data_IF_838499787917
#
_entry.id   IF_838499787917
#
_cell.length_a   1.000
_cell.length_b   1.000
_cell.length_c   1.000
_cell.angle_alpha   90.00
_cell.angle_beta   90.00
_cell.angle_gamma   90.00
#
_symmetry.space_group_name_H-M   'P 1'
#
loop_
_entity.id
_entity.type
_entity.pdbx_description
1 polymer ?
#
# COMPACT_ATOMS: atom_id res chain seq x y z
N UNK A 1 -5.74 10.13 -4.91
CA UNK A 1 -5.33 8.39 -4.48
C UNK A 1 -5.21 8.35 -3.73
N UNK A 2 -4.30 8.94 -2.58
CA UNK A 2 -3.72 7.96 -1.24
C UNK A 2 -4.99 7.89 -0.13
N UNK A 3 -5.73 8.48 -0.32
CA UNK A 3 -6.61 8.25 0.40
C UNK A 3 -7.56 6.90 0.44
N UNK A 4 -7.55 6.40 -0.27
CA UNK A 4 -7.88 4.88 -0.70
C UNK A 4 -7.56 3.85 -0.12
N UNK A 5 -5.83 4.41 0.54
CA UNK A 5 -5.32 3.30 1.54
C UNK A 5 -5.54 3.85 2.93
N UNK A 6 -6.14 4.50 3.16
CA UNK A 6 -6.71 4.93 4.69
C UNK A 6 -7.10 3.41 5.66
N UNK A 7 -6.64 3.09 6.57
CA UNK A 7 -6.89 1.86 7.60
C UNK A 7 -8.38 2.32 8.01
N UNK A 8 -9.22 1.17 8.46
CA UNK A 8 -10.29 1.85 9.24
C UNK A 8 -9.92 1.54 10.76
N UNK A 9 -10.86 2.26 11.84
CA UNK A 9 -10.50 2.02 12.95
C UNK A 9 -10.73 0.82 13.65
N UNK A 10 -10.27 0.49 14.25
CA UNK A 10 -10.28 -0.74 15.29
C UNK A 10 -11.20 -0.61 16.16
N UNK A 11 -11.97 -1.56 16.43
CA UNK A 11 -12.53 -1.45 17.29
C UNK A 11 -12.34 -2.51 18.32
N UNK A 12 -12.39 -2.86 19.60
CA UNK A 12 -12.35 -3.97 20.43
C UNK A 12 -12.21 -5.54 20.25
N UNK A 13 -13.19 -5.96 19.49
CA UNK A 13 -13.92 -6.90 18.79
C UNK A 13 -12.88 -7.08 17.60
N UNK A 14 -12.18 -6.38 16.79
CA UNK A 14 -10.90 -6.51 15.71
C UNK A 14 -9.73 -6.79 16.62
N UNK A 15 -9.11 -6.03 18.17
CA UNK A 15 -8.19 -6.39 18.53
C UNK A 15 -8.27 -7.43 19.02
N UNK A 16 -9.33 -8.35 19.27
CA UNK A 16 -8.57 -9.72 20.20
C UNK A 16 -8.81 -10.48 19.06
N UNK A 17 -8.86 -10.36 17.64
CA UNK A 17 -8.63 -11.27 16.78
C UNK A 17 -6.86 -11.44 17.02
N UNK A 18 -6.18 -10.76 17.32
CA UNK A 18 -4.81 -10.53 17.38
C UNK A 18 -4.38 -11.42 18.02
N UNK A 19 -4.98 -12.08 19.10
CA UNK A 19 -4.71 -12.70 20.04
C UNK A 19 -4.66 -14.71 19.03
N UNK A 20 -5.26 -14.78 18.35
CA UNK A 20 -4.90 -16.19 17.22
C UNK A 20 -3.79 -16.10 16.25
N UNK A 21 -2.51 -15.16 17.00
CA UNK A 21 -1.65 -15.10 15.92
C UNK A 21 -0.65 -14.18 16.68
N UNK A 22 0.70 -14.88 17.20
CA UNK A 22 1.83 -14.76 17.20
C UNK A 22 2.51 -13.51 16.30
N UNK A 23 2.46 -12.36 16.77
CA UNK A 23 2.42 -11.29 15.79
C UNK A 23 4.37 -11.55 14.80
N UNK A 24 4.64 -11.67 14.03
CA UNK A 24 5.74 -11.88 13.45
C UNK A 24 6.17 -10.56 12.61
N UNK A 25 5.71 -9.64 12.47
CA UNK A 25 5.77 -8.64 11.43
C UNK A 25 6.18 -7.67 12.58
N UNK A 26 6.53 -7.50 13.82
CA UNK A 26 6.99 -6.35 14.65
C UNK A 26 7.96 -5.73 14.55
N UNK A 27 9.11 -6.38 14.18
CA UNK A 27 10.58 -6.18 13.69
C UNK A 27 10.68 -5.18 12.80
N UNK A 28 9.63 -5.73 11.77
CA UNK A 28 9.71 -5.21 10.39
C UNK A 28 8.69 -4.06 10.86
N UNK A 29 7.67 -3.56 11.13
CA UNK A 29 6.86 -2.68 11.42
C UNK A 29 8.10 -1.30 12.23
N UNK A 30 8.94 -1.72 12.95
CA UNK A 30 9.74 -1.04 13.93
C UNK A 30 11.21 -0.41 13.12
N UNK A 31 11.58 -1.14 12.05
CA UNK A 31 12.53 -0.55 11.48
C UNK A 31 11.71 0.18 9.86
N UNK A 32 10.20 -0.01 9.38
CA UNK A 32 9.77 0.97 8.93
C UNK A 32 9.28 2.18 9.83
N UNK A 33 8.87 2.18 10.85
CA UNK A 33 8.49 3.33 11.91
C UNK A 33 9.20 3.86 11.78
N UNK A 34 11.05 3.53 12.36
CA UNK A 34 11.93 4.22 12.25
C UNK A 34 12.29 5.51 10.89
N UNK A 35 11.77 4.61 9.91
CA UNK A 35 11.79 5.00 8.17
C UNK A 35 11.45 6.11 8.14
N UNK A 36 9.85 6.21 8.42
CA UNK A 36 8.96 7.12 8.77
C UNK A 36 9.02 8.74 9.51
N UNK A 37 9.70 8.11 10.40
CA UNK A 37 10.09 9.22 11.39
C UNK A 37 11.17 10.15 11.31
N UNK A 38 12.26 9.50 10.75
CA UNK A 38 13.33 10.22 10.01
C UNK A 38 12.82 11.30 9.21
N UNK A 39 11.92 10.80 8.18
CA UNK A 39 11.41 11.50 7.34
C UNK A 39 10.59 12.75 7.46
N UNK A 40 9.98 12.34 8.71
CA UNK A 40 9.55 14.04 9.85
C UNK A 40 10.36 14.74 9.84
N UNK A 41 11.40 14.13 10.58
CA UNK A 41 12.72 15.23 11.39
C UNK A 41 13.59 16.26 10.29
N UNK A 42 13.29 15.00 9.15
CA UNK A 42 14.07 15.79 8.32
C UNK A 42 13.45 17.35 7.93
N UNK A 43 12.00 17.39 7.69
CA UNK A 43 11.30 18.68 7.63
C UNK A 43 11.83 19.55 8.45
N UNK A 44 11.99 19.17 9.45
CA UNK A 44 12.40 20.22 10.76
C UNK A 44 11.14 19.92 11.44
N UNK A 45 10.14 19.14 11.71
CA UNK A 45 8.78 18.61 12.54
C UNK A 45 9.36 17.90 13.69
N UNK A 46 8.77 17.70 14.53
CA UNK A 46 8.86 16.63 15.46
C UNK A 46 7.66 15.73 15.29
N UNK A 47 9.24 14.27 15.26
CA UNK A 47 8.13 12.90 14.64
C UNK A 47 6.90 12.34 15.02
N UNK A 48 6.86 12.81 16.47
CA UNK A 48 5.93 11.96 17.78
C UNK A 48 4.78 13.28 17.45
N UNK A 49 4.66 13.98 16.92
CA UNK A 49 3.10 14.53 16.43
C UNK A 49 2.49 14.10 15.74
N UNK A 50 3.45 13.00 14.63
CA UNK A 50 2.88 12.07 13.63
C UNK A 50 2.50 10.33 13.88
N UNK A 51 3.92 10.15 15.11
CA UNK A 51 4.17 9.14 15.19
C UNK A 51 4.36 8.66 16.79
N UNK A 52 3.52 8.72 17.67
CA UNK A 52 3.86 9.13 18.73
C UNK A 52 4.51 7.91 19.87
N UNK A 53 5.11 6.73 19.06
CA UNK A 53 5.86 5.52 19.57
C UNK A 53 7.11 5.19 18.83
N UNK A 54 7.80 4.96 19.70
CA UNK A 54 9.06 4.16 18.76
C UNK A 54 8.95 2.83 18.73
N UNK A 55 8.35 1.87 19.23
CA UNK A 55 8.18 0.63 18.80
C UNK A 55 6.55 0.13 19.16
N UNK A 56 6.37 -1.16 18.32
CA UNK A 56 4.76 -1.15 18.11
C UNK A 56 4.73 -2.12 19.89
N UNK A 57 5.54 -2.58 20.39
CA UNK A 57 5.21 -3.00 21.39
C UNK A 57 4.75 -1.89 22.90
N UNK A 58 5.07 -1.00 22.47
CA UNK A 58 4.71 0.60 23.49
C UNK A 58 3.45 0.91 23.14
N UNK A 59 2.74 0.23 22.00
CA UNK A 59 1.82 0.69 21.53
C UNK A 59 0.74 -0.37 21.51
N UNK A 60 -0.55 -0.10 21.33
CA UNK A 60 -1.90 -0.64 20.43
C UNK A 60 -1.83 -1.03 19.23
N UNK A 61 -2.31 -1.30 18.24
CA UNK A 61 -2.74 -1.60 17.04
C UNK A 61 -3.32 -0.68 16.49
N UNK A 62 -4.77 -0.38 17.60
CA UNK A 62 -5.20 1.16 17.09
C UNK A 62 -4.17 2.29 17.17
N UNK A 63 -3.10 2.33 17.99
CA UNK A 63 -2.42 3.34 17.84
C UNK A 63 -1.46 3.21 16.82
N UNK A 64 -0.94 1.89 16.12
CA UNK A 64 -0.39 2.42 14.95
C UNK A 64 -1.53 2.38 13.78
N UNK A 65 -2.33 2.05 13.77
CA UNK A 65 -3.51 2.26 12.33
C UNK A 65 -3.35 3.62 12.25
N UNK A 66 -3.66 4.94 13.73
CA UNK A 66 -3.98 6.00 14.04
C UNK A 66 -3.08 6.49 13.47
N UNK A 67 -1.28 6.62 14.03
CA UNK A 67 -0.51 6.96 13.65
C UNK A 67 -0.22 6.56 12.14
N UNK A 68 -0.25 5.71 11.21
CA UNK A 68 -0.40 5.09 9.92
C UNK A 68 -1.07 6.64 8.78
N UNK A 69 -2.36 6.80 9.29
CA UNK A 69 -3.11 7.67 8.72
C UNK A 69 -3.25 8.81 9.22
N UNK A 70 -2.30 9.22 10.27
CA UNK A 70 -2.38 10.71 10.84
C UNK A 70 -0.66 11.24 9.80
N UNK A 71 0.01 10.07 9.80
CA UNK A 71 1.33 10.30 8.63
C UNK A 71 0.90 10.42 7.07
N UNK A 72 -0.39 9.98 6.83
CA UNK A 72 -0.96 10.84 5.54
C UNK A 72 -1.41 12.23 5.61
N UNK A 73 -1.60 12.82 6.50
CA UNK A 73 -1.51 14.42 7.38
C UNK A 73 -0.03 14.63 7.14
N UNK A 74 0.91 14.44 7.81
CA UNK A 74 1.89 14.75 7.35
C UNK A 74 2.59 15.22 5.38
N UNK A 75 2.07 13.78 4.64
CA UNK A 75 2.66 13.64 3.78
C UNK A 75 1.77 14.31 2.53
N UNK A 76 0.13 14.36 2.65
CA UNK A 76 -0.62 15.01 1.46
C UNK A 76 0.12 16.43 1.34
N UNK A 77 0.00 17.18 2.07
CA UNK A 77 0.48 19.08 1.71
C UNK A 77 1.63 18.58 0.97
N UNK A 78 2.44 18.13 1.74
CA UNK A 78 3.62 17.76 0.57
C UNK A 78 4.08 17.22 -0.72
N UNK A 79 3.06 16.40 -0.75
CA UNK A 79 2.31 15.74 -2.35
C UNK A 79 2.47 16.90 -3.26
N UNK A 80 1.53 17.63 -3.53
CA UNK A 80 0.98 18.45 -4.07
C UNK A 80 2.01 19.62 -4.27
N UNK A 81 3.42 19.52 -3.61
CA UNK A 81 4.23 20.26 -4.28
C UNK A 81 5.69 19.76 -4.97
N UNK A 82 5.56 18.70 -4.64
CA UNK A 82 6.75 17.22 -5.63
C UNK A 82 6.11 16.65 -6.47
N UNK A 83 4.70 16.77 -6.94
CA UNK A 83 4.08 15.94 -8.13
C UNK A 83 4.07 16.51 -9.34
N UNK A 84 4.59 18.12 -9.35
CA UNK A 84 4.80 18.97 -10.01
C UNK A 84 6.28 19.35 -10.85
N UNK A 85 7.33 18.67 -9.59
CA UNK A 85 8.60 18.76 -9.88
C UNK A 85 9.61 17.60 -10.09
N UNK A 86 10.24 17.61 -11.21
CA UNK A 86 10.48 16.12 -11.01
C UNK A 86 11.91 15.90 -10.40
N UNK A 87 12.75 16.82 -10.41
CA UNK A 87 13.59 16.99 -9.02
C UNK A 87 13.23 16.60 -7.72
N UNK A 88 12.34 17.54 -7.67
CA UNK A 88 11.81 17.21 -6.17
C UNK A 88 10.83 15.28 -5.83
N UNK A 89 10.34 15.73 -7.14
CA UNK A 89 10.15 14.24 -7.17
C UNK A 89 11.16 12.76 -6.35
N UNK A 90 12.09 12.74 -7.33
CA UNK A 90 13.60 12.10 -6.74
C UNK A 90 14.00 12.02 -6.17
N UNK A 91 13.68 13.47 -5.15
CA UNK A 91 14.15 13.77 -3.94
C UNK A 91 13.33 12.68 -2.52
N UNK A 92 11.76 12.81 -2.80
CA UNK A 92 11.06 12.32 -1.84
C UNK A 92 10.24 11.04 -2.37
N UNK A 93 10.42 10.39 -3.73
CA UNK A 93 10.15 9.10 -4.04
C UNK A 93 10.27 7.70 -2.75
N UNK A 94 11.39 7.92 -2.02
CA UNK A 94 11.82 6.91 -0.96
C UNK A 94 10.83 7.50 -0.15
N UNK A 95 10.47 8.28 0.34
CA UNK A 95 9.53 9.16 1.61
C UNK A 95 7.99 8.28 1.06
N UNK A 96 7.95 8.63 -0.39
CA UNK A 96 6.79 7.75 -0.39
C UNK A 96 6.48 6.63 -0.84
N UNK A 97 7.58 5.80 -1.03
CA UNK A 97 8.13 3.98 -0.89
C UNK A 97 7.90 3.47 0.82
N UNK A 98 8.60 4.33 1.65
CA UNK A 98 8.73 4.12 2.69
C UNK A 98 7.26 4.31 3.75
N UNK A 99 6.39 5.30 3.40
CA UNK A 99 5.31 5.71 3.77
C UNK A 99 4.20 4.59 3.70
N UNK A 100 4.29 3.96 1.84
CA UNK A 100 3.07 2.93 1.04
C UNK A 100 3.42 1.73 2.20
N UNK A 101 5.04 1.52 2.28
CA UNK A 101 5.41 0.29 3.06
C UNK A 101 4.81 0.18 4.53
N UNK A 102 4.66 0.89 5.59
CA UNK A 102 3.93 1.33 6.17
C UNK A 102 2.54 0.75 6.27
N UNK A 103 2.15 1.64 5.42
CA UNK A 103 1.01 1.54 4.89
C UNK A 103 -0.06 0.06 4.43
N UNK A 104 0.75 -0.74 3.29
CA UNK A 104 0.88 -2.05 2.99
C UNK A 104 1.05 -2.80 3.98
N UNK A 105 1.96 -3.07 5.59
CA UNK A 105 2.28 -3.42 6.27
C UNK A 105 0.80 -3.79 7.11
N UNK A 106 0.46 -2.64 8.00
CA UNK A 106 -0.81 -1.85 8.55
C UNK A 106 -2.27 -2.58 7.79
N UNK A 107 -2.25 -2.76 6.59
CA UNK A 107 -3.68 -3.06 6.25
C UNK A 107 -3.13 -4.48 5.60
N UNK A 108 -2.10 -5.11 5.48
CA UNK A 108 -1.90 -6.94 5.55
C UNK A 108 -2.32 -7.31 7.48
N UNK A 109 -2.00 -6.46 8.30
CA UNK A 109 -2.52 -7.50 9.69
C UNK A 109 -3.88 -7.12 9.99
N UNK A 110 -4.65 -5.72 9.10
CA UNK A 110 -5.57 -5.45 9.11
C UNK A 110 -6.47 -6.66 8.13
N UNK A 111 -5.70 -7.37 7.53
CA UNK A 111 -6.23 -8.72 6.31
C UNK A 111 -6.28 -9.70 7.61
N UNK A 112 -5.45 -9.59 8.33
CA UNK A 112 -5.17 -10.80 9.23
C UNK A 112 -6.64 -10.69 10.55
N UNK A 113 -6.66 -9.95 10.57
CA UNK A 113 -7.78 -9.47 11.52
C UNK A 113 -9.06 -10.24 10.88
N UNK A 114 -9.66 -9.32 9.76
CA UNK A 114 -10.72 -9.69 9.09
C UNK A 114 -10.84 -11.16 8.38
N UNK A 115 -9.59 -11.91 8.66
CA UNK A 115 -9.60 -13.13 8.17
C UNK A 115 -10.46 -13.93 9.42
N UNK A 116 -9.58 -13.70 10.92
CA UNK A 116 -10.19 -14.38 12.05
C UNK A 116 -11.40 -14.31 11.97
N UNK A 117 -11.50 -12.77 12.09
CA UNK A 117 -12.88 -12.13 12.17
C UNK A 117 -13.81 -13.46 11.25
N UNK A 118 -13.92 -13.36 10.31
CA UNK A 118 -14.60 -14.58 9.29
C UNK A 118 -14.55 -15.58 9.63
N UNK A 119 -13.34 -16.07 9.90
CA UNK A 119 -13.57 -17.86 10.65
C UNK A 119 -14.65 -17.96 11.53
N UNK A 120 -15.04 -16.62 12.62
CA UNK A 120 -15.60 -17.08 13.75
C UNK A 120 -17.06 -16.98 13.40
N UNK A 121 -17.77 -17.05 11.93
CA UNK A 121 -19.06 -16.89 11.66
C UNK A 121 -19.39 -17.83 10.30
N UNK A 122 -18.30 -17.96 10.29
CA UNK A 122 -18.25 -19.34 8.89
C UNK A 122 -17.36 -20.38 8.90
N UNK A 123 -18.24 -21.86 8.16
CA UNK A 123 -17.32 -22.71 8.43
C UNK A 123 -16.45 -22.25 7.04
N UNK A 124 -15.41 -22.70 7.32
CA UNK A 124 -14.51 -22.59 5.92
C UNK A 124 -13.52 -23.94 6.01
N UNK A 125 -13.79 -24.67 5.25
CA UNK A 125 -13.21 -25.73 4.96
C UNK A 125 -11.63 -25.86 4.65
N UNK A 126 -11.14 -24.98 3.10
CA UNK A 126 -9.69 -24.16 3.08
C UNK A 126 -9.50 -22.90 3.41
N UNK A 127 -9.13 -22.57 4.83
CA UNK A 127 -8.61 -21.57 5.54
C UNK A 127 -7.87 -20.90 4.55
N UNK A 128 -6.54 -21.82 3.54
CA UNK A 128 -5.90 -20.90 3.28
C UNK A 128 -6.49 -20.34 1.31
N UNK A 129 -7.30 -20.97 1.24
CA UNK A 129 -7.72 -20.74 -0.45
C UNK A 129 -9.01 -19.43 0.26
N UNK A 130 -9.25 -19.75 1.46
CA UNK A 130 -9.65 -18.44 1.96
C UNK A 130 -9.06 -17.32 2.33
N UNK A 131 -7.51 -17.06 2.92
CA UNK A 131 -6.81 -16.39 3.16
C UNK A 131 -6.44 -15.43 1.85
N UNK A 132 -5.99 -16.36 1.00
CA UNK A 132 -6.10 -15.90 -0.65
C UNK A 132 -6.95 -14.84 -0.91
N UNK A 133 -8.42 -15.64 -1.33
CA UNK A 133 -9.44 -14.82 -1.40
C UNK A 133 -9.30 -13.61 -1.11
N UNK A 134 -9.77 -13.36 0.92
CA UNK A 134 -9.73 -12.48 0.99
C UNK A 134 -8.66 -11.00 0.70
N UNK A 135 -7.25 -11.62 0.52
CA UNK A 135 -6.25 -10.68 0.42
C UNK A 135 -6.38 -10.78 -0.98
N UNK A 136 -6.51 -11.02 -2.02
CA UNK A 136 -7.20 -10.54 -3.25
C UNK A 136 -7.99 -9.75 -3.74
N UNK A 137 -9.01 -10.09 -2.47
CA UNK A 137 -10.15 -8.61 -2.47
C UNK A 137 -9.83 -7.84 -1.80
N UNK A 138 -8.60 -7.56 -1.01
CA UNK A 138 -8.34 -5.82 -0.75
C UNK A 138 -7.30 -5.34 -1.78
N UNK A 139 -7.09 -6.28 -2.44
CA UNK A 139 -5.42 -5.95 -3.59
C UNK A 139 -6.31 -5.82 -4.46
N UNK A 140 -7.24 -6.25 -5.25
CA UNK A 140 -8.10 -6.03 -6.63
C UNK A 140 -8.60 -4.67 -5.97
N UNK A 141 -9.49 -4.18 -5.06
CA UNK A 141 -10.28 -3.24 -4.59
C UNK A 141 -9.65 -2.35 -4.53
N UNK A 142 -7.82 -1.84 -4.59
CA UNK A 142 -7.07 -0.83 -4.66
C UNK A 142 -6.46 -1.10 -6.23
N UNK A 143 -6.15 -1.82 -6.58
CA UNK A 143 -5.68 -1.98 -8.21
C UNK A 143 -6.55 -1.50 -9.30
N UNK A 144 -8.36 -1.52 -9.07
CA UNK A 144 -9.17 -1.22 -9.54
C UNK A 144 -9.46 0.52 -9.95
N UNK A 145 -9.23 0.61 -8.02
CA UNK A 145 -9.22 2.27 -8.66
C UNK A 145 -7.87 3.02 -8.97
N UNK A 146 -6.38 2.08 -9.11
CA UNK A 146 -5.31 2.56 -9.68
C UNK A 146 -5.41 2.85 -10.84
N UNK A 147 -6.07 1.68 -11.27
CA UNK A 147 -6.11 1.58 -13.28
C UNK A 147 -7.62 2.60 -13.77
N UNK A 148 -8.43 3.02 -12.77
CA UNK A 148 -9.29 3.80 -12.85
C UNK A 148 -8.55 5.49 -13.12
N UNK A 149 -7.58 5.17 -12.79
CA UNK A 149 -6.88 7.03 -12.18
C UNK A 149 -6.19 6.88 -13.78
N UNK A 150 -5.38 5.61 -14.02
CA UNK A 150 -4.35 5.65 -14.89
C UNK A 150 -5.33 6.11 -16.14
N UNK A 151 -6.56 5.43 -16.96
CA UNK A 151 -7.15 6.11 -17.44
C UNK A 151 -7.45 6.71 -17.67
N UNK A 152 -8.13 7.91 -16.63
CA UNK A 152 -8.12 9.00 -16.63
C UNK A 152 -7.48 10.33 -16.71
N UNK A 153 -6.12 9.49 -16.80
CA UNK A 153 -4.98 10.22 -16.94
C UNK A 153 -4.04 9.98 -18.49
N UNK A 154 -4.31 8.95 -18.98
CA UNK A 154 -3.62 8.70 -20.39
C UNK A 154 -4.62 8.55 -21.19
N UNK A 155 -4.73 8.94 -22.46
CA UNK A 155 -5.80 9.03 -23.71
C UNK A 155 -5.76 7.56 -24.71
N UNK A 156 -4.13 7.71 -24.65
CA UNK A 156 -4.05 6.03 -25.58
C UNK A 156 -4.72 4.91 -24.82
N UNK A 157 -5.79 4.46 -25.02
CA UNK A 157 -6.85 3.55 -24.11
C UNK A 157 -6.41 2.16 -25.00
N UNK A 158 -6.30 2.31 -26.40
CA UNK A 158 -5.73 0.91 -27.03
C UNK A 158 -4.57 0.19 -26.40
N UNK A 159 -3.77 1.47 -26.34
CA UNK A 159 -2.44 0.55 -25.39
C UNK A 159 -2.77 0.34 -23.93
N UNK A 160 -3.01 1.00 -23.48
CA UNK A 160 -3.58 0.82 -21.66
C UNK A 160 -4.46 -0.73 -21.86
N UNK A 161 -5.41 -0.73 -23.08
CA UNK A 161 -6.09 -2.12 -22.52
C UNK A 161 -5.05 -3.31 -23.08
N UNK A 162 -4.03 -3.13 -23.94
CA UNK A 162 -3.07 -3.89 -24.21
C UNK A 162 -2.37 -4.37 -22.56
N UNK A 163 -1.78 -3.29 -22.37
CA UNK A 163 -1.32 -3.45 -21.14
C UNK A 163 -1.98 -4.20 -19.66
N UNK A 164 -3.23 -3.78 -19.79
CA UNK A 164 -3.95 -4.63 -18.70
C UNK A 164 -4.46 -5.99 -19.28
N UNK A 165 -4.35 -6.28 -20.45
CA UNK A 165 -5.07 -7.47 -20.91
C UNK A 165 -3.95 -8.78 -20.11
N UNK A 166 -2.87 -8.25 -20.05
CA UNK A 166 -1.81 -9.16 -19.44
C UNK A 166 -1.78 -9.01 -17.96
N UNK A 167 -3.00 -9.07 -17.24
CA UNK A 167 -3.09 -9.02 -16.07
C UNK A 167 -3.56 -10.79 -15.54
N UNK A 168 -2.51 -11.32 -15.15
CA UNK A 168 -2.64 -13.07 -14.56
C UNK A 168 -3.39 -12.52 -13.21
N UNK A 169 -4.80 -13.36 -12.81
CA UNK A 169 -5.49 -13.49 -11.79
C UNK A 169 -4.91 -15.58 -11.39
N UNK A 170 -4.39 -15.12 -10.03
CA UNK A 170 -4.59 -16.78 -10.21
C UNK A 170 -5.15 -17.14 -8.26
N UNK A 171 -5.97 -18.15 -8.20
CA UNK A 171 -7.17 -18.38 -7.19
C UNK A 171 -5.82 -19.05 -6.57
N UNK A 172 -4.87 -19.49 -6.54
CA UNK A 172 -3.63 -20.03 -5.70
C UNK A 172 -2.77 -19.28 -4.92
N UNK A 173 -3.09 -17.57 -5.90
CA UNK A 173 -1.97 -16.90 -5.33
C UNK A 173 -2.30 -15.18 -5.19
N UNK A 174 -1.44 -14.50 -4.22
CA UNK A 174 -2.32 -13.08 -4.06
C UNK A 174 -2.04 -12.63 -5.20
N UNK A 175 -2.25 -11.64 -5.56
CA UNK A 175 -2.30 -10.71 -7.00
C UNK A 175 -0.87 -9.70 -6.71
N UNK A 176 0.29 -9.58 -7.96
CA UNK A 176 1.00 -9.41 -7.67
C UNK A 176 1.42 -8.57 -9.38
N UNK A 177 1.39 -7.28 -9.15
CA UNK A 177 1.00 -6.07 -10.16
C UNK A 177 2.25 -5.39 -10.67
N UNK A 178 3.28 -6.10 -9.92
CA UNK A 178 4.80 -5.25 -10.45
C UNK A 178 5.19 -5.10 -11.85
N UNK A 179 4.47 -5.83 -12.71
CA UNK A 179 5.53 -6.14 -14.26
C UNK A 179 4.26 -5.18 -14.86
N UNK A 180 2.90 -5.31 -14.74
CA UNK A 180 2.20 -3.78 -15.11
C UNK A 180 2.52 -2.83 -15.13
N UNK A 181 2.70 -2.74 -13.56
CA UNK A 181 3.23 -1.23 -12.89
C UNK A 181 4.34 -0.74 -13.76
N UNK A 182 5.69 -1.64 -13.57
CA UNK A 182 6.77 -1.37 -14.60
C UNK A 182 6.65 -1.24 -16.21
N UNK A 183 5.74 -1.84 -16.42
CA UNK A 183 5.23 -1.40 -18.01
C UNK A 183 4.79 0.01 -18.45
N UNK A 184 3.39 0.21 -17.35
CA UNK A 184 2.98 1.53 -17.27
C UNK A 184 4.03 2.51 -17.25
N UNK A 185 4.94 2.67 -16.44
CA UNK A 185 5.90 3.72 -16.16
C UNK A 185 6.91 3.66 -17.20
N UNK A 186 7.19 2.76 -17.75
CA UNK A 186 7.75 2.95 -19.02
C UNK A 186 6.88 3.29 -20.39
N UNK A 187 5.60 2.61 -20.01
CA UNK A 187 5.07 3.45 -21.60
C UNK A 187 4.73 4.92 -21.06
N UNK A 188 4.47 5.71 -20.04
CA UNK A 188 4.68 7.09 -19.74
C UNK A 188 6.11 7.45 -20.03
N UNK A 189 6.49 6.50 -19.78
CA UNK A 189 8.11 7.47 -20.07
C UNK A 189 8.54 7.87 -21.51
N UNK A 190 7.74 6.55 -22.26
CA UNK A 190 7.94 6.91 -23.87
C UNK A 190 6.94 7.52 -24.47
N UNK A 191 6.12 8.11 -23.67
CA UNK A 191 4.75 9.13 -24.43
C UNK A 191 5.27 10.36 -23.95
N UNK A 192 5.78 10.95 -22.95
CA UNK A 192 6.89 11.83 -22.25
C UNK A 192 8.05 12.65 -23.32
N UNK A 193 8.96 11.49 -23.57
CA UNK A 193 9.81 11.21 -24.63
C UNK A 193 9.08 11.76 -26.25
N UNK A 194 8.25 10.64 -26.70
CA UNK A 194 7.18 11.29 -27.73
C UNK A 194 6.63 12.74 -27.49
N UNK A 195 6.35 13.56 -26.30
CA UNK A 195 5.80 14.62 -26.66
C UNK A 195 4.15 14.53 -26.73
N UNK A 196 3.51 13.19 -26.66
CA UNK A 196 2.20 12.58 -26.34
C UNK A 196 1.56 13.34 -25.36
N UNK A 197 2.17 13.29 -24.39
CA UNK A 197 1.80 13.68 -22.59
C UNK A 197 2.82 14.67 -21.91
N UNK A 198 1.97 15.59 -21.24
CA UNK A 198 3.04 16.60 -20.26
C UNK A 198 4.00 16.07 -19.24
N UNK A 199 4.95 16.86 -18.92
CA UNK A 199 5.92 16.27 -17.55
C UNK A 199 4.88 16.11 -16.54
N UNK A 200 3.74 16.97 -16.20
CA UNK A 200 2.94 16.69 -15.01
C UNK A 200 1.86 15.38 -15.22
N UNK A 201 1.27 15.08 -16.40
CA UNK A 201 0.64 13.84 -16.64
C UNK A 201 1.87 12.95 -16.79
N UNK A 202 3.20 12.75 -16.86
CA UNK A 202 4.08 11.83 -16.79
C UNK A 202 4.26 11.59 -15.35
N UNK A 203 4.19 12.63 -14.28
CA UNK A 203 4.55 12.90 -13.05
C UNK A 203 3.68 12.04 -11.79
N UNK A 204 2.52 12.33 -12.68
CA UNK A 204 1.19 11.86 -11.89
C UNK A 204 1.31 10.17 -12.27
N UNK A 205 1.52 10.04 -12.95
CA UNK A 205 1.25 8.27 -14.03
C UNK A 205 2.32 7.82 -12.79
N UNK A 206 3.48 8.36 -12.81
CA UNK A 206 4.38 7.45 -12.11
C UNK A 206 4.66 7.37 -10.23
N UNK A 207 3.81 8.43 -10.06
CA UNK A 207 3.43 8.79 -8.70
C UNK A 207 2.42 7.52 -7.93
N UNK A 208 1.25 7.78 -8.78
CA UNK A 208 0.42 6.35 -8.53
C UNK A 208 1.00 4.47 -8.79
N UNK A 209 2.05 4.60 -9.77
CA UNK A 209 3.02 3.12 -9.88
C UNK A 209 3.28 3.10 -8.58
N UNK A 210 4.11 4.14 -8.31
CA UNK A 210 4.84 4.14 -6.63
C UNK A 210 3.63 3.61 -5.79
N UNK A 211 2.76 3.97 -5.55
CA UNK A 211 1.81 4.03 -4.59
C UNK A 211 1.24 2.49 -4.99
N UNK A 212 0.86 2.33 -6.00
CA UNK A 212 0.30 0.52 -6.00
C UNK A 212 1.61 0.02 -5.96
N UNK A 213 2.63 0.00 -6.41
CA UNK A 213 3.74 -1.06 -6.34
C UNK A 213 4.25 -1.26 -5.20
N UNK A 214 4.40 -0.15 -4.08
CA UNK A 214 4.98 0.18 -2.92
C UNK A 214 3.96 -0.70 -1.61
N UNK A 215 2.65 -0.43 -1.93
CA UNK A 215 1.53 -0.93 -1.21
C UNK A 215 1.20 -2.49 -1.64
N UNK A 216 1.19 -2.87 -2.97
CA UNK A 216 1.13 -4.83 -3.17
C UNK A 216 2.39 -5.04 -2.71
N UNK A 217 3.20 -4.73 -3.09
CA UNK A 217 4.56 -5.63 -2.27
C UNK A 217 4.49 -5.66 -0.33
N UNK A 218 4.40 -4.73 -0.10
CA UNK A 218 4.46 -4.78 0.96
C UNK A 218 3.13 -5.22 2.30
N UNK A 219 2.12 -5.41 1.61
CA UNK A 219 0.91 -6.25 1.83
C UNK A 219 1.16 -7.49 1.82
N UNK A 220 1.86 -7.93 -0.11
CA UNK A 220 2.02 -9.44 0.04
C UNK A 220 2.93 -9.76 0.73
N UNK A 221 3.96 -9.40 1.12
CA UNK A 221 4.63 -9.52 2.11
C UNK A 221 4.36 -10.17 2.97
N UNK A 222 3.52 -9.51 4.11
CA UNK A 222 2.95 -9.58 5.29
C UNK A 222 1.87 -10.58 4.97
N UNK A 223 0.92 -10.51 4.45
CA UNK A 223 0.03 -11.15 4.25
C UNK A 223 0.84 -12.59 3.80
N UNK A 224 1.33 -13.05 3.14
CA UNK A 224 1.92 -14.31 2.48
C UNK A 224 2.67 -15.35 3.22
N UNK A 225 3.18 -14.51 4.13
CA UNK A 225 3.30 -15.30 6.25
C UNK A 225 2.33 -15.90 6.39
N UNK A 226 1.23 -15.19 6.39
CA UNK A 226 -0.02 -15.83 7.22
C UNK A 226 -0.06 -16.72 6.54
N UNK A 227 -0.46 -17.27 4.89
CA UNK A 227 -1.07 -17.99 4.23
C UNK A 227 0.08 -19.11 4.11
N UNK A 228 1.46 -19.10 4.45
CA UNK A 228 2.53 -20.11 4.58
C UNK A 228 2.11 -20.90 6.19
N UNK A 229 1.80 -19.99 6.91
CA UNK A 229 1.46 -20.41 8.27
C UNK A 229 -0.23 -21.41 8.54
N UNK A 230 -0.43 -21.44 7.89
CA UNK A 230 -2.04 -21.94 7.63
C UNK A 230 -2.10 -23.46 6.57
N UNK A 231 -0.38 -23.64 6.49
CA UNK A 231 -0.08 -25.31 5.80
C UNK A 231 -0.03 -25.91 7.07
#
# INVERSE_FOLDING_TARGET
MIEIFKLKELKSNDLKQLAHVTPWWEKNINQILKKNKRWIEKFGINSNDFIPFEKIEQATYSKLFAASNNYLNFFKPKLKQFINDERLFKKFDQMLTDYMTLNGFCWGIQTVIDYYLFLETNDVENKRKCAIKLGNQVINKKYLRFKNEIYKTIIEHDVLDEIFSNEVHLDSQLFESKVIILTLAKFSAKLLKAKKISKEVHLRVTYLCYLQLGFNQAYNWLYYDLINRLY
#
